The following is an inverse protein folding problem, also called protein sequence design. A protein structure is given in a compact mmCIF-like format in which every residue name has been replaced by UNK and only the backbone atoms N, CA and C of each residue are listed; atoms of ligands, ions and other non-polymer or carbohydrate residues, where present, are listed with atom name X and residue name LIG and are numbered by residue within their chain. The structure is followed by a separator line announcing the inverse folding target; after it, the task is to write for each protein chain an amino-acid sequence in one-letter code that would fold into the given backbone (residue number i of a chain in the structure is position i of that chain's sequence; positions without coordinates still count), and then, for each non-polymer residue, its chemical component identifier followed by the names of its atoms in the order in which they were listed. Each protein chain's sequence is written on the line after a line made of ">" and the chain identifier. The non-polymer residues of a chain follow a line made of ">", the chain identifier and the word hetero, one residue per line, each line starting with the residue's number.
data_IF_449697190079
#
_entry.id   IF_449697190079
#
_cell.length_a   1.000
_cell.length_b   1.000
_cell.length_c   1.000
_cell.angle_alpha   90.00
_cell.angle_beta   90.00
_cell.angle_gamma   90.00
#
_symmetry.space_group_name_H-M   'P 1'
#
loop_
_entity.id
_entity.type
_entity.pdbx_description
1 polymer ?
#
# COMPACT_ATOMS: atom_id res chain seq x y z
N UNK A 1 37.85 78.51 46.22
CA UNK A 1 36.72 77.79 46.45
C UNK A 1 36.02 77.04 45.29
N UNK A 2 35.38 76.15 45.69
CA UNK A 2 35.08 75.28 44.98
C UNK A 2 34.74 75.35 43.37
N UNK A 3 35.04 74.47 42.31
CA UNK A 3 34.57 74.66 41.09
C UNK A 3 34.26 72.88 41.03
N UNK A 4 32.84 72.44 41.26
CA UNK A 4 32.85 71.25 40.79
C UNK A 4 32.73 70.23 39.36
N UNK A 5 33.59 69.52 39.46
CA UNK A 5 33.95 68.88 38.13
C UNK A 5 33.13 68.27 37.80
N UNK A 6 31.94 67.91 36.90
CA UNK A 6 31.10 67.41 36.81
C UNK A 6 31.76 65.87 35.62
N UNK A 7 31.64 64.58 36.23
CA UNK A 7 32.26 63.64 35.38
C UNK A 7 30.65 63.39 34.36
N UNK A 8 31.14 63.58 33.33
CA UNK A 8 30.82 63.29 31.85
C UNK A 8 30.59 62.03 31.88
N UNK A 9 29.36 60.96 32.48
CA UNK A 9 29.00 59.76 32.15
C UNK A 9 29.32 59.76 30.70
N UNK A 10 29.92 58.80 29.61
CA UNK A 10 29.61 58.62 28.95
C UNK A 10 28.82 57.32 28.65
N UNK A 11 28.21 56.96 28.30
CA UNK A 11 26.92 56.01 27.94
C UNK A 11 28.00 55.05 26.59
N UNK A 12 28.54 54.02 26.96
CA UNK A 12 28.74 53.19 25.53
C UNK A 12 28.01 53.06 24.40
N UNK A 13 28.38 53.31 23.34
CA UNK A 13 27.31 53.46 22.03
C UNK A 13 27.30 51.84 21.80
N UNK A 14 25.90 51.30 22.53
CA UNK A 14 25.88 50.06 21.96
C UNK A 14 25.54 50.49 20.37
N UNK A 15 26.30 50.22 19.41
CA UNK A 15 25.79 49.91 18.00
C UNK A 15 25.27 49.14 17.97
N UNK A 16 23.91 48.78 17.40
CA UNK A 16 23.57 47.30 17.04
C UNK A 16 24.39 46.83 15.66
N UNK A 17 25.00 45.80 16.12
CA UNK A 17 25.85 45.42 14.75
C UNK A 17 24.55 45.01 13.87
N UNK A 18 24.48 45.43 12.55
CA UNK A 18 23.57 45.10 11.65
C UNK A 18 23.51 43.45 10.99
N UNK A 19 22.84 42.57 11.54
CA UNK A 19 22.92 41.29 11.25
C UNK A 19 22.54 41.10 10.16
N UNK A 20 23.24 40.65 9.06
CA UNK A 20 23.18 40.78 7.83
C UNK A 20 21.51 39.33 7.45
N UNK A 21 20.56 39.29 7.41
CA UNK A 21 19.67 38.53 7.04
C UNK A 21 20.24 38.20 5.41
N UNK A 22 21.13 36.82 5.78
CA UNK A 22 21.64 36.33 4.66
C UNK A 22 19.98 35.54 3.88
N UNK A 23 19.75 35.76 3.46
CA UNK A 23 18.09 35.16 2.44
C UNK A 23 19.07 34.08 1.35
N UNK A 24 18.35 33.30 0.81
CA UNK A 24 18.14 32.26 0.23
C UNK A 24 18.34 33.11 -1.36
N UNK A 25 19.27 32.54 -2.06
CA UNK A 25 18.93 33.23 -3.30
C UNK A 25 17.74 32.41 -4.56
N UNK A 26 17.33 33.00 -5.51
CA UNK A 26 16.53 32.82 -6.38
C UNK A 26 16.64 31.37 -7.27
N UNK A 27 18.45 32.20 -7.72
CA UNK A 27 19.12 30.59 -8.29
C UNK A 27 19.11 29.32 -7.31
N UNK A 28 19.31 29.77 -6.01
CA UNK A 28 19.95 28.61 -5.21
C UNK A 28 18.24 27.40 -5.11
N UNK A 29 17.24 27.97 -4.98
CA UNK A 29 15.91 27.53 -4.88
C UNK A 29 15.82 26.79 -6.14
N UNK A 30 16.28 27.44 -7.67
CA UNK A 30 15.91 27.23 -9.06
C UNK A 30 16.99 25.83 -9.25
N UNK A 31 18.22 25.75 -8.79
CA UNK A 31 18.85 24.14 -9.06
C UNK A 31 18.22 23.39 -8.05
N UNK A 32 17.95 23.95 -7.04
CA UNK A 32 17.89 22.65 -6.23
C UNK A 32 16.07 21.66 -6.74
N UNK A 33 15.13 22.43 -7.09
CA UNK A 33 13.77 22.38 -7.90
C UNK A 33 14.53 21.59 -8.32
N UNK A 34 15.68 21.75 -9.83
CA UNK A 34 15.63 21.28 -11.19
C UNK A 34 16.85 19.68 -10.83
N UNK A 35 17.53 19.81 -9.58
CA UNK A 35 17.75 18.63 -9.17
C UNK A 35 17.07 17.62 -8.63
N UNK A 36 15.46 18.09 -7.89
CA UNK A 36 14.57 17.41 -7.19
C UNK A 36 13.66 17.01 -8.39
N UNK A 37 13.81 17.62 -9.38
CA UNK A 37 12.59 17.47 -10.57
C UNK A 37 13.80 15.77 -11.37
N UNK A 38 14.65 16.17 -11.49
CA UNK A 38 15.44 14.82 -12.20
C UNK A 38 15.45 14.01 -11.55
N UNK A 39 15.56 13.82 -9.98
CA UNK A 39 15.38 12.46 -9.21
C UNK A 39 14.20 12.23 -8.91
N UNK A 40 13.22 12.70 -9.26
CA UNK A 40 11.47 12.38 -9.28
C UNK A 40 11.44 11.21 -10.44
N UNK A 41 11.46 11.91 -11.83
CA UNK A 41 11.61 11.60 -13.41
C UNK A 41 12.40 10.48 -13.18
N UNK A 42 13.38 9.64 -11.74
CA UNK A 42 14.19 8.02 -12.00
C UNK A 42 13.16 7.58 -11.03
N UNK A 43 12.73 7.89 -9.89
CA UNK A 43 11.81 7.61 -9.15
C UNK A 43 10.43 6.90 -8.99
N UNK A 44 9.64 6.79 -10.08
CA UNK A 44 8.44 6.81 -10.23
C UNK A 44 8.60 5.89 -10.41
N UNK A 45 8.93 5.20 -11.97
CA UNK A 45 8.66 3.75 -12.26
C UNK A 45 9.54 2.67 -11.00
N UNK A 46 10.54 3.12 -10.35
CA UNK A 46 10.80 2.42 -9.38
C UNK A 46 9.97 2.04 -8.54
N UNK A 47 9.20 3.16 -8.12
CA UNK A 47 7.79 3.01 -6.74
C UNK A 47 7.26 2.40 -7.37
N UNK A 48 6.29 2.82 -8.52
CA UNK A 48 5.74 1.90 -8.86
C UNK A 48 5.59 0.27 -9.06
N UNK A 49 6.85 -0.02 -9.59
CA UNK A 49 7.07 -1.74 -9.47
C UNK A 49 6.74 -2.50 -7.97
N UNK A 50 7.88 -1.81 -6.90
CA UNK A 50 7.54 -2.01 -5.71
C UNK A 50 6.10 -2.47 -4.86
N UNK A 51 5.16 -1.24 -5.36
CA UNK A 51 3.38 -1.11 -5.32
C UNK A 51 3.26 -2.45 -5.57
N UNK A 52 4.02 -2.71 -7.37
CA UNK A 52 2.95 -3.56 -7.54
C UNK A 52 3.39 -5.07 -7.27
N UNK A 53 4.51 -5.56 -6.54
CA UNK A 53 4.65 -6.40 -6.05
C UNK A 53 4.72 -6.98 -4.63
N UNK A 54 4.23 -5.80 -3.83
CA UNK A 54 3.18 -5.65 -2.56
C UNK A 54 1.38 -6.04 -3.36
N UNK A 55 0.91 -5.53 -4.21
CA UNK A 55 0.15 -5.82 -4.51
C UNK A 55 -0.34 -7.67 -4.91
N UNK A 56 0.72 -7.88 -5.55
CA UNK A 56 1.01 -9.41 -5.91
C UNK A 56 0.85 -10.02 -4.50
N UNK A 57 1.48 -9.58 -3.57
CA UNK A 57 1.75 -10.21 -2.27
C UNK A 57 0.28 -10.03 -1.61
N UNK A 58 -0.45 -9.51 -1.75
CA UNK A 58 -1.77 -9.33 -0.82
C UNK A 58 -2.50 -10.22 -1.53
N UNK A 59 -2.64 -10.54 -2.68
CA UNK A 59 -3.57 -10.84 -3.47
C UNK A 59 -3.06 -12.12 -3.44
N UNK A 60 -1.86 -12.79 -3.74
CA UNK A 60 -1.52 -14.10 -3.45
C UNK A 60 -1.70 -14.61 -1.92
N UNK A 61 -1.95 -13.74 -0.39
CA UNK A 61 -2.20 -14.23 0.59
C UNK A 61 -3.39 -14.41 0.66
N UNK A 62 -4.66 -13.47 0.22
CA UNK A 62 -6.12 -13.49 -0.01
C UNK A 62 -6.28 -14.77 -0.63
N UNK A 63 -5.79 -15.22 -1.89
CA UNK A 63 -6.35 -16.17 -2.41
C UNK A 63 -5.96 -17.93 -1.96
N UNK A 64 -4.42 -17.49 -0.66
CA UNK A 64 -4.41 -18.67 0.34
C UNK A 64 -5.14 -18.77 1.21
N UNK A 65 -5.77 -17.77 1.42
CA UNK A 65 -6.86 -17.90 2.66
C UNK A 65 -7.81 -18.22 2.23
N UNK A 66 -8.28 -18.00 0.85
CA UNK A 66 -9.68 -19.12 0.21
C UNK A 66 -9.44 -20.45 0.08
N UNK A 67 -7.71 -20.93 -0.25
CA UNK A 67 -7.26 -22.57 -0.44
C UNK A 67 -7.73 -22.99 0.99
N UNK A 68 -6.93 -22.26 2.14
CA UNK A 68 -7.23 -22.42 3.77
C UNK A 68 -8.88 -22.91 3.85
N UNK A 69 -9.86 -21.66 3.51
CA UNK A 69 -11.05 -22.09 4.12
C UNK A 69 -12.01 -23.20 3.36
N UNK A 70 -11.52 -23.54 2.04
CA UNK A 70 -11.97 -24.70 0.82
C UNK A 70 -11.30 -25.85 1.67
N UNK A 71 -10.12 -26.36 1.79
CA UNK A 71 -9.68 -27.15 2.93
C UNK A 71 -10.54 -27.34 3.95
N UNK A 72 -10.90 -26.70 4.76
CA UNK A 72 -11.65 -26.10 6.20
C UNK A 72 -13.15 -27.12 6.15
N UNK A 73 -14.04 -26.71 4.71
CA UNK A 73 -14.63 -26.93 4.30
C UNK A 73 -15.23 -28.09 3.87
N UNK A 74 -13.95 -28.87 3.00
CA UNK A 74 -14.01 -30.14 2.48
C UNK A 74 -13.56 -30.94 3.66
N UNK A 75 -12.81 -31.00 4.68
CA UNK A 75 -12.77 -31.61 6.25
C UNK A 75 -14.12 -31.84 6.91
N UNK A 76 -14.81 -30.54 6.99
CA UNK A 76 -16.34 -30.64 7.90
C UNK A 76 -16.63 -31.38 6.76
N UNK A 77 -17.69 -31.12 5.44
CA UNK A 77 -18.66 -31.61 4.44
C UNK A 77 -18.37 -32.72 3.66
N UNK A 78 -16.96 -33.00 3.77
CA UNK A 78 -16.06 -34.59 2.60
C UNK A 78 -16.34 -33.92 1.70
N UNK A 79 -16.61 -32.74 1.00
CA UNK A 79 -16.64 -32.11 -0.76
C UNK A 79 -16.67 -30.74 -0.48
N UNK A 80 -16.00 -30.21 -1.63
CA UNK A 80 -16.05 -28.69 -1.76
C UNK A 80 -17.49 -28.59 -2.28
N UNK A 81 -17.44 -27.15 -1.93
CA UNK A 81 -19.03 -26.03 -2.70
C UNK A 81 -19.32 -25.99 -3.96
N UNK A 82 -20.76 -26.84 -4.52
CA UNK A 82 -20.56 -26.89 -5.62
C UNK A 82 -20.63 -25.11 -6.55
N UNK A 83 -20.85 -24.43 -5.79
CA UNK A 83 -20.93 -23.06 -6.21
C UNK A 83 -20.63 -22.14 -4.93
N UNK A 84 -20.05 -21.02 -5.16
CA UNK A 84 -19.58 -20.07 -4.54
C UNK A 84 -20.17 -18.84 -4.67
N UNK A 85 -21.16 -18.01 -3.70
CA UNK A 85 -21.29 -16.41 -3.82
C UNK A 85 -19.79 -15.49 -2.90
N UNK A 86 -19.35 -15.16 -3.81
CA UNK A 86 -18.34 -14.23 -3.68
C UNK A 86 -18.61 -13.06 -2.98
N UNK A 87 -19.85 -12.62 -2.73
CA UNK A 87 -20.41 -11.40 -2.64
C UNK A 87 -20.82 -11.40 -1.04
N UNK A 88 -21.23 -12.77 -0.45
CA UNK A 88 -21.68 -13.35 0.87
C UNK A 88 -20.52 -14.40 1.63
N UNK A 89 -19.87 -14.78 0.93
CA UNK A 89 -19.17 -15.95 1.25
C UNK A 89 -20.10 -17.25 1.51
N UNK A 90 -20.56 -17.68 0.89
CA UNK A 90 -21.87 -18.61 0.94
C UNK A 90 -21.56 -19.93 0.12
N UNK A 91 -22.31 -20.79 -0.05
CA UNK A 91 -22.52 -21.85 -1.16
C UNK A 91 -23.77 -21.67 -1.29
N UNK A 92 -24.71 -22.74 -2.25
CA UNK A 92 -25.57 -22.77 -2.83
C UNK A 92 -26.59 -23.18 -2.24
N UNK A 93 -26.11 -24.15 -0.50
CA UNK A 93 -27.49 -24.36 0.44
C UNK A 93 -26.84 -23.06 1.36
N UNK A 94 -26.52 -21.85 1.53
CA UNK A 94 -26.30 -21.45 2.33
C UNK A 94 -25.47 -21.72 3.43
N UNK A 95 -24.87 -22.30 3.19
CA UNK A 95 -23.75 -22.53 4.61
C UNK A 95 -22.49 -21.45 4.08
N UNK A 96 -21.88 -21.38 5.18
CA UNK A 96 -21.23 -20.17 5.23
C UNK A 96 -19.86 -20.74 4.76
N UNK A 97 -19.02 -20.62 3.67
CA UNK A 97 -17.37 -20.91 3.23
C UNK A 97 -16.54 -20.07 3.60
N UNK A 98 -16.94 -19.13 3.49
CA UNK A 98 -15.67 -17.89 3.79
C UNK A 98 -16.38 -16.61 4.88
N UNK A 99 -15.67 -16.33 5.49
CA UNK A 99 -16.14 -15.35 6.99
C UNK A 99 -16.51 -13.93 5.99
N UNK A 100 -17.17 -13.11 6.74
CA UNK A 100 -17.96 -11.77 5.59
C UNK A 100 -16.82 -10.82 5.56
N UNK A 101 -15.51 -10.84 6.63
CA UNK A 101 -14.25 -10.60 6.96
C UNK A 101 -13.26 -10.36 5.51
N UNK A 102 -13.13 -11.58 5.07
CA UNK A 102 -12.23 -12.36 4.23
C UNK A 102 -12.94 -11.99 2.86
N UNK A 103 -14.59 -11.88 3.02
CA UNK A 103 -14.96 -11.38 1.76
C UNK A 103 -14.67 -10.33 1.44
N UNK A 104 -14.52 -9.06 2.21
CA UNK A 104 -14.12 -8.11 2.13
C UNK A 104 -12.82 -7.35 1.78
N UNK A 105 -11.63 -8.98 2.36
CA UNK A 105 -10.21 -8.83 1.77
C UNK A 105 -10.56 -8.76 0.58
N UNK A 106 -10.99 -10.01 -0.29
CA UNK A 106 -11.25 -10.73 -1.38
C UNK A 106 -11.38 -9.46 -2.58
N UNK A 107 -12.35 -8.59 -1.59
CA UNK A 107 -12.79 -7.60 -2.92
C UNK A 107 -12.16 -6.38 -2.14
N UNK A 108 -11.05 -6.43 -1.83
CA UNK A 108 -9.84 -5.50 -1.69
C UNK A 108 -9.01 -5.75 -2.65
N UNK A 109 -8.26 -6.98 -2.53
CA UNK A 109 -6.89 -7.23 -2.69
C UNK A 109 -6.70 -7.96 -4.16
N UNK A 110 -8.01 -8.10 -4.75
CA UNK A 110 -8.12 -8.75 -5.59
C UNK A 110 -8.84 -8.01 -7.24
N UNK A 111 -8.67 -7.79 -8.08
CA UNK A 111 -9.37 -7.20 -8.88
C UNK A 111 -10.78 -7.65 -9.40
N UNK A 112 -10.29 -9.02 -9.54
CA UNK A 112 -11.84 -10.05 -9.97
C UNK A 112 -11.13 -11.74 -9.47
N UNK A 113 -12.58 -11.76 -9.49
CA UNK A 113 -12.69 -13.49 -9.07
C UNK A 113 -13.87 -13.69 -10.47
N UNK A 114 -12.66 -14.33 -11.26
CA UNK A 114 -13.79 -14.76 -12.68
C UNK A 114 -14.51 -15.80 -12.70
N UNK A 115 -13.75 -17.19 -12.10
CA UNK A 115 -14.33 -18.01 -12.39
C UNK A 115 -14.43 -19.35 -10.76
N UNK A 116 -14.90 -19.79 -10.39
CA UNK A 116 -14.86 -21.28 -9.22
C UNK A 116 -15.84 -22.40 -10.46
N UNK A 117 -14.83 -23.32 -10.53
CA UNK A 117 -15.13 -24.37 -10.64
C UNK A 117 -15.02 -25.87 -10.21
N UNK A 118 -15.86 -26.41 -9.80
CA UNK A 118 -15.64 -27.76 -8.42
C UNK A 118 -15.66 -28.71 -9.80
N UNK A 119 -14.56 -29.58 -9.26
CA UNK A 119 -13.90 -30.54 -10.65
C UNK A 119 -13.89 -32.17 -9.70
N UNK A 120 -15.68 -32.81 -9.20
CA UNK A 120 -15.10 -33.50 -8.16
C UNK A 120 -14.73 -33.89 -6.84
N UNK A 121 -13.93 -34.28 -6.67
CA UNK A 121 -12.89 -33.82 -5.22
C UNK A 121 -11.42 -32.83 -5.74
N UNK A 122 -11.65 -32.18 -6.54
CA UNK A 122 -11.15 -30.99 -6.58
C UNK A 122 -11.56 -29.42 -7.53
N UNK A 123 -10.93 -28.49 -7.29
CA UNK A 123 -11.53 -27.07 -7.36
C UNK A 123 -11.03 -26.72 -8.22
N UNK A 124 -11.11 -25.60 -9.37
CA UNK A 124 -10.14 -24.19 -10.04
C UNK A 124 -10.81 -23.08 -9.93
N UNK A 125 -10.07 -22.10 -8.89
CA UNK A 125 -10.61 -21.04 -8.92
C UNK A 125 -9.65 -19.48 -9.64
N UNK A 126 -10.22 -19.22 -10.66
CA UNK A 126 -9.35 -18.26 -11.46
C UNK A 126 -9.77 -16.51 -10.63
N UNK A 127 -8.72 -15.70 -10.44
CA UNK A 127 -8.68 -14.47 -10.00
C UNK A 127 -7.66 -13.84 -10.42
N UNK A 128 -7.94 -12.89 -10.50
CA UNK A 128 -7.13 -11.08 -11.05
C UNK A 128 -6.39 -10.38 -10.58
N UNK A 129 -5.19 -10.20 -10.14
CA UNK A 129 -4.82 -9.55 -8.99
C UNK A 129 -4.82 -7.64 -9.63
N UNK A 130 -4.81 -6.88 -8.52
CA UNK A 130 -4.45 -5.29 -8.67
C UNK A 130 -3.16 -4.96 -9.07
N UNK A 131 -2.43 -5.50 -9.55
CA UNK A 131 -1.17 -5.29 -9.77
C UNK A 131 -1.47 -4.43 -11.24
N UNK A 132 -0.34 -3.90 -11.65
CA UNK A 132 -1.01 -3.27 -13.19
C UNK A 132 -0.84 -3.79 -14.17
N UNK A 133 -0.48 -5.17 -14.16
CA UNK A 133 -0.47 -6.06 -15.57
C UNK A 133 -1.75 -7.15 -15.25
N UNK A 134 -2.99 -6.74 -14.31
CA UNK A 134 -4.00 -7.89 -13.76
C UNK A 134 -3.13 -8.74 -14.32
N UNK A 135 -2.35 -9.43 -12.97
CA UNK A 135 -2.11 -10.53 -13.13
C UNK A 135 -3.25 -11.89 -13.16
N UNK A 136 -2.98 -12.99 -13.54
CA UNK A 136 -3.96 -14.14 -13.72
C UNK A 136 -3.60 -14.75 -12.00
N UNK A 137 -4.24 -15.08 -11.71
CA UNK A 137 -4.16 -16.24 -10.45
C UNK A 137 -4.91 -17.43 -10.75
N UNK A 138 -4.43 -18.39 -11.22
CA UNK A 138 -5.65 -19.32 -10.68
C UNK A 138 -4.57 -20.79 -9.18
N UNK A 139 -5.87 -20.90 -9.01
CA UNK A 139 -5.95 -21.62 -7.68
C UNK A 139 -6.61 -23.05 -7.92
N UNK A 140 -5.95 -24.10 -7.42
CA UNK A 140 -6.11 -25.61 -7.06
C UNK A 140 -6.07 -25.87 -5.35
N UNK A 141 -6.06 -27.14 -5.20
CA UNK A 141 -6.34 -27.40 -3.58
C UNK A 141 -4.37 -27.80 -3.45
N UNK A 142 -3.98 -27.99 -4.68
CA UNK A 142 -2.42 -28.18 -4.53
C UNK A 142 -1.38 -26.95 -4.42
N UNK A 143 -1.94 -26.01 -5.30
CA UNK A 143 -1.05 -25.00 -5.75
C UNK A 143 -1.32 -23.55 -6.36
N UNK A 144 -0.97 -22.22 -6.28
CA UNK A 144 -1.05 -21.33 -6.62
C UNK A 144 -0.56 -21.01 -7.46
N UNK A 145 -0.65 -20.80 -8.96
CA UNK A 145 0.40 -20.32 -9.84
C UNK A 145 -0.05 -19.26 -10.28
N UNK A 146 0.62 -18.25 -11.44
CA UNK A 146 0.67 -16.85 -11.98
C UNK A 146 1.91 -16.39 -12.82
#
# INVERSE_FOLDING_TARGET
>A
MHSSAWTTFSLPSNQPSSKRSDGFSLIELTVILAIISALVIMAIPIYTSYIDMAKMTLAHSAVDSVRKNLESYHIDFQDYPDLIDFNTGKDNLGRTVFSGELVKQLKKDLHSIDSYVKGGNTYTLIATATDDKHTVITLTPQQINY
#
